data_IF_960914619818
#
_entry.id   IF_960914619818
#
_cell.length_a   1.000
_cell.length_b   1.000
_cell.length_c   1.000
_cell.angle_alpha   90.00
_cell.angle_beta   90.00
_cell.angle_gamma   90.00
#
_symmetry.space_group_name_H-M   'P 1'
#
loop_
_entity.id
_entity.type
_entity.pdbx_description
1 polymer ?
#
# COMPACT_ATOMS: atom_id res chain seq x y z
N UNK A 1 -64.34 -26.60 6.52
CA UNK A 1 -63.54 -27.39 6.74
C UNK A 1 -64.09 -27.01 8.40
N UNK A 2 -63.92 -26.34 8.94
CA UNK A 2 -64.08 -25.72 10.42
C UNK A 2 -65.19 -26.79 11.49
N UNK A 3 -66.40 -26.94 10.52
CA UNK A 3 -67.74 -27.41 10.70
C UNK A 3 -67.74 -29.21 11.12
N UNK A 4 -66.39 -29.66 9.92
CA UNK A 4 -66.78 -31.28 10.50
C UNK A 4 -65.76 -31.60 11.39
N UNK A 5 -64.53 -30.92 11.76
CA UNK A 5 -63.78 -31.04 13.06
C UNK A 5 -64.58 -30.81 14.16
N UNK A 6 -65.66 -29.53 14.17
CA UNK A 6 -66.25 -29.73 15.48
C UNK A 6 -67.07 -30.99 15.62
N UNK A 7 -67.77 -31.31 14.25
CA UNK A 7 -68.99 -32.37 14.85
C UNK A 7 -68.14 -33.78 14.98
N UNK A 8 -66.97 -33.88 14.72
CA UNK A 8 -66.21 -35.26 15.09
C UNK A 8 -66.05 -35.21 16.60
N UNK A 9 -65.54 -33.56 16.86
CA UNK A 9 -65.04 -33.51 18.09
C UNK A 9 -66.26 -33.92 19.23
N UNK A 10 -67.35 -33.32 19.12
CA UNK A 10 -68.37 -33.49 19.55
C UNK A 10 -69.01 -35.43 20.21
N UNK A 11 -69.26 -35.63 18.56
CA UNK A 11 -68.93 -37.32 18.97
C UNK A 11 -67.92 -38.08 19.56
N UNK A 12 -66.84 -37.77 19.33
CA UNK A 12 -65.85 -38.01 20.68
C UNK A 12 -66.08 -37.76 21.77
N UNK A 13 -66.67 -36.94 22.44
CA UNK A 13 -67.10 -36.27 23.58
C UNK A 13 -68.31 -36.93 23.85
N UNK A 14 -69.41 -37.46 23.35
CA UNK A 14 -70.41 -37.98 23.33
C UNK A 14 -69.97 -39.83 23.79
N UNK A 15 -69.39 -40.21 22.59
CA UNK A 15 -68.93 -41.52 22.92
C UNK A 15 -68.15 -41.98 24.37
N UNK A 16 -67.49 -40.72 24.11
CA UNK A 16 -66.47 -40.89 25.88
C UNK A 16 -67.46 -40.85 26.82
N UNK A 17 -68.99 -40.16 26.79
CA UNK A 17 -69.72 -39.98 27.79
C UNK A 17 -70.63 -40.83 27.98
N UNK A 18 -71.02 -41.54 26.95
CA UNK A 18 -71.84 -43.31 26.83
C UNK A 18 -70.70 -43.98 27.38
N UNK A 19 -69.90 -44.22 27.16
CA UNK A 19 -68.59 -45.00 27.94
C UNK A 19 -68.61 -44.65 29.70
N UNK A 20 -68.57 -43.42 29.98
CA UNK A 20 -67.98 -43.26 31.41
C UNK A 20 -69.44 -43.30 31.73
N UNK A 21 -70.72 -43.31 31.19
CA UNK A 21 -72.10 -43.44 32.10
C UNK A 21 -72.43 -45.16 32.40
N UNK A 22 -71.77 -45.85 30.96
CA UNK A 22 -72.09 -47.14 30.93
C UNK A 22 -70.76 -48.14 32.10
N UNK A 23 -69.99 -47.63 32.02
CA UNK A 23 -69.03 -47.51 33.50
C UNK A 23 -69.22 -47.43 34.83
N UNK A 24 -70.45 -46.32 34.96
CA UNK A 24 -71.13 -46.13 36.33
C UNK A 24 -72.01 -46.60 36.47
N UNK A 25 -72.70 -47.00 35.39
CA UNK A 25 -74.25 -47.39 36.16
C UNK A 25 -73.98 -48.79 36.14
N UNK A 26 -72.86 -49.83 36.20
CA UNK A 26 -72.53 -50.96 36.46
C UNK A 26 -72.53 -51.28 38.25
N UNK A 27 -73.26 -51.96 38.86
CA UNK A 27 -73.19 -52.32 40.44
C UNK A 27 -71.33 -53.01 40.81
N UNK A 28 -70.50 -52.28 41.62
CA UNK A 28 -69.92 -52.64 41.97
C UNK A 28 -69.73 -53.55 42.69
N UNK A 29 -69.79 -54.98 42.66
CA UNK A 29 -69.32 -56.11 43.44
C UNK A 29 -68.17 -56.05 44.54
N UNK A 30 -68.63 -55.74 45.75
CA UNK A 30 -67.02 -54.73 46.68
C UNK A 30 -67.34 -56.19 47.34
N UNK A 31 -67.58 -57.78 47.44
CA UNK A 31 -67.95 -58.67 48.23
C UNK A 31 -66.24 -59.39 48.74
N UNK A 32 -65.55 -59.11 48.07
CA UNK A 32 -64.18 -59.56 47.71
C UNK A 32 -62.87 -58.82 48.24
N UNK A 33 -62.96 -57.18 48.61
CA UNK A 33 -62.13 -56.64 49.11
C UNK A 33 -60.85 -56.75 50.14
N UNK A 34 -61.70 -57.84 51.16
CA UNK A 34 -61.00 -58.51 52.42
C UNK A 34 -59.82 -59.06 51.64
N UNK A 35 -60.22 -60.40 51.37
CA UNK A 35 -59.38 -61.39 50.66
C UNK A 35 -58.02 -61.07 49.77
N UNK A 36 -58.58 -59.75 48.91
CA UNK A 36 -57.85 -59.38 48.19
C UNK A 36 -56.74 -58.51 48.55
N UNK A 37 -57.24 -57.87 49.58
CA UNK A 37 -55.93 -56.96 50.43
C UNK A 37 -55.55 -57.81 51.39
N UNK A 38 -55.59 -58.86 51.62
CA UNK A 38 -54.96 -59.78 52.70
C UNK A 38 -53.87 -60.55 51.91
N UNK A 39 -54.54 -61.02 50.47
CA UNK A 39 -53.12 -61.94 49.77
C UNK A 39 -51.93 -60.76 49.50
N UNK A 40 -52.84 -59.49 48.95
CA UNK A 40 -51.71 -58.45 48.52
C UNK A 40 -50.73 -58.36 49.56
N UNK A 41 -51.26 -57.71 51.10
CA UNK A 41 -50.35 -57.90 52.22
C UNK A 41 -49.35 -59.18 52.62
N UNK A 42 -49.72 -60.26 52.09
CA UNK A 42 -49.02 -61.70 52.35
C UNK A 42 -48.34 -61.72 50.61
N UNK A 43 -48.40 -61.45 49.86
CA UNK A 43 -47.71 -61.19 48.60
C UNK A 43 -46.27 -59.94 48.57
N UNK A 44 -46.91 -59.17 49.20
CA UNK A 44 -45.19 -58.05 50.31
C UNK A 44 -44.72 -58.68 51.21
N UNK A 45 -45.23 -59.32 51.98
CA UNK A 45 -44.54 -59.68 53.17
C UNK A 45 -43.69 -61.06 52.63
N UNK A 46 -44.03 -61.18 51.68
CA UNK A 46 -43.15 -62.81 51.04
C UNK A 46 -42.43 -61.90 50.59
N UNK A 47 -42.17 -61.30 49.42
CA UNK A 47 -41.33 -60.53 48.56
C UNK A 47 -40.08 -59.70 49.61
N UNK A 48 -40.71 -58.70 50.75
CA UNK A 48 -39.32 -58.85 51.52
C UNK A 48 -38.92 -59.58 52.69
N UNK A 49 -39.43 -60.64 52.35
CA UNK A 49 -38.67 -61.65 53.40
C UNK A 49 -37.24 -62.33 52.47
N UNK A 50 -38.07 -62.61 51.34
CA UNK A 50 -37.26 -62.66 50.27
C UNK A 50 -35.75 -62.04 50.15
N UNK A 51 -36.71 -60.61 50.00
CA UNK A 51 -35.20 -59.62 50.08
C UNK A 51 -34.11 -59.69 51.26
N UNK A 52 -34.95 -59.67 52.51
CA UNK A 52 -34.33 -59.92 54.08
C UNK A 52 -33.06 -60.82 53.75
N UNK A 53 -33.46 -62.39 53.64
CA UNK A 53 -32.78 -63.36 53.34
C UNK A 53 -31.75 -63.32 52.12
N UNK A 54 -31.60 -62.74 51.08
CA UNK A 54 -31.06 -62.53 50.60
C UNK A 54 -29.52 -61.89 50.66
N UNK A 55 -30.42 -60.48 51.44
CA UNK A 55 -29.11 -59.68 52.03
C UNK A 55 -28.44 -60.07 53.35
N UNK A 56 -29.36 -60.84 53.89
CA UNK A 56 -28.22 -62.21 54.75
C UNK A 56 -27.51 -63.01 54.15
N UNK A 57 -27.93 -63.51 53.63
CA UNK A 57 -27.04 -64.71 52.69
C UNK A 57 -25.51 -63.76 52.50
N UNK A 58 -26.02 -62.55 51.61
CA UNK A 58 -24.62 -61.23 51.11
C UNK A 58 -24.32 -61.14 52.13
N UNK A 59 -24.45 -60.46 53.32
CA UNK A 59 -23.74 -60.13 54.44
C UNK A 59 -23.07 -61.28 55.05
N UNK A 60 -23.69 -63.02 55.52
CA UNK A 60 -22.38 -64.08 55.76
C UNK A 60 -21.41 -63.77 54.75
N UNK A 61 -21.73 -64.02 52.88
CA UNK A 61 -20.53 -63.68 52.47
C UNK A 61 -19.55 -63.32 52.47
N UNK A 62 -19.96 -61.94 53.00
CA UNK A 62 -18.90 -60.84 53.21
C UNK A 62 -17.85 -61.21 54.38
N UNK A 63 -18.66 -61.25 55.62
CA UNK A 63 -18.06 -61.89 56.74
C UNK A 63 -17.08 -63.16 56.59
N UNK A 64 -17.85 -63.65 55.59
CA UNK A 64 -16.44 -65.47 55.86
C UNK A 64 -15.24 -64.59 54.68
N UNK A 65 -15.61 -64.15 53.59
CA UNK A 65 -14.61 -63.44 53.00
C UNK A 65 -13.48 -62.40 53.81
N UNK A 66 -14.05 -61.62 54.48
CA UNK A 66 -13.23 -61.37 55.31
C UNK A 66 -12.78 -61.62 56.77
N UNK A 67 -13.00 -63.11 56.93
CA UNK A 67 -12.47 -63.63 58.11
C UNK A 67 -12.81 -63.12 59.22
N UNK A 68 -14.05 -61.78 59.59
CA UNK A 68 -14.21 -61.46 60.95
C UNK A 68 -15.77 -61.39 61.25
N UNK A 69 -16.19 -61.56 62.48
CA UNK A 69 -17.18 -61.80 63.20
C UNK A 69 -18.06 -61.02 63.12
N UNK A 70 -16.97 -59.36 63.26
CA UNK A 70 -18.42 -57.76 63.58
C UNK A 70 -18.11 -57.61 62.29
N UNK A 71 -19.50 -57.06 62.29
CA UNK A 71 -20.19 -56.41 60.80
C UNK A 71 -19.34 -55.00 60.69
N UNK A 72 -19.37 -54.24 62.25
CA UNK A 72 -18.64 -52.94 62.28
C UNK A 72 -16.81 -52.75 62.26
N UNK A 73 -16.26 -54.11 62.13
CA UNK A 73 -15.03 -54.50 62.02
C UNK A 73 -14.53 -54.14 60.59
N UNK A 74 -15.68 -55.05 59.78
CA UNK A 74 -15.89 -55.20 58.07
C UNK A 74 -15.54 -53.53 57.70
N UNK A 75 -17.01 -52.77 57.94
CA UNK A 75 -17.27 -51.61 57.35
C UNK A 75 -15.81 -50.99 57.62
N UNK A 76 -15.37 -50.62 59.07
CA UNK A 76 -13.87 -49.58 59.19
C UNK A 76 -12.55 -49.84 58.70
N UNK A 77 -12.59 -51.33 58.21
CA UNK A 77 -11.84 -51.94 57.06
C UNK A 77 -11.95 -51.34 55.61
N UNK A 78 -13.15 -51.61 55.48
CA UNK A 78 -13.91 -51.27 53.98
C UNK A 78 -13.37 -49.60 53.96
N UNK A 79 -13.61 -48.86 54.77
CA UNK A 79 -13.75 -47.19 55.12
C UNK A 79 -12.50 -46.84 55.11
N UNK A 80 -11.43 -47.35 55.38
CA UNK A 80 -9.76 -46.97 55.54
C UNK A 80 -9.45 -47.67 54.03
N UNK A 81 -9.58 -48.45 53.54
CA UNK A 81 -9.42 -49.06 52.23
C UNK A 81 -9.90 -48.39 51.20
N UNK A 82 -11.41 -48.02 51.21
CA UNK A 82 -12.06 -46.62 50.07
C UNK A 82 -11.07 -45.42 50.28
N UNK A 83 -10.74 -44.78 51.61
CA UNK A 83 -10.11 -43.90 50.98
C UNK A 83 -8.65 -43.55 50.76
N UNK A 84 -7.69 -45.09 51.34
CA UNK A 84 -6.60 -45.01 50.79
C UNK A 84 -6.83 -45.37 48.99
N UNK A 85 -7.61 -46.07 48.80
CA UNK A 85 -7.90 -46.05 47.14
C UNK A 85 -8.56 -44.41 46.18
N UNK A 86 -9.13 -44.07 46.98
CA UNK A 86 -9.56 -42.67 46.77
C UNK A 86 -8.56 -41.71 46.85
N UNK A 87 -7.34 -41.76 47.44
CA UNK A 87 -6.46 -40.96 47.42
C UNK A 87 -5.55 -41.68 46.00
N UNK A 88 -5.15 -42.59 45.96
CA UNK A 88 -4.40 -43.14 45.00
C UNK A 88 -4.98 -42.87 43.53
N UNK A 89 -6.40 -42.89 43.42
CA UNK A 89 -7.52 -42.40 42.04
C UNK A 89 -7.34 -40.88 42.00
N UNK A 90 -7.16 -39.75 43.17
CA UNK A 90 -6.53 -38.70 42.75
C UNK A 90 -5.31 -38.81 42.40
N UNK A 91 -4.67 -38.96 43.08
CA UNK A 91 -2.90 -38.91 42.24
C UNK A 91 -2.55 -39.08 40.98
N UNK A 92 -3.62 -40.57 40.68
CA UNK A 92 -3.24 -41.18 39.49
C UNK A 92 -4.02 -40.21 38.33
N UNK A 93 -4.84 -39.37 38.87
CA UNK A 93 -6.00 -38.36 38.07
C UNK A 93 -5.25 -37.35 37.77
N UNK A 94 -4.52 -37.01 38.85
CA UNK A 94 -3.36 -35.61 39.14
C UNK A 94 -2.20 -36.17 38.17
N UNK A 95 -1.33 -37.21 37.93
CA UNK A 95 -0.56 -37.19 37.12
C UNK A 95 -0.76 -37.42 35.65
N UNK A 96 -2.50 -38.00 35.76
CA UNK A 96 -2.75 -37.95 34.09
C UNK A 96 -2.94 -36.67 33.42
N UNK A 97 -2.97 -35.58 34.51
CA UNK A 97 -3.54 -34.33 33.95
C UNK A 97 -2.12 -33.25 33.46
N UNK A 98 -1.48 -34.11 34.56
CA UNK A 98 0.04 -33.34 34.09
C UNK A 98 0.73 -33.73 32.80
N UNK A 99 0.51 -34.66 33.30
CA UNK A 99 0.74 -36.04 31.94
C UNK A 99 0.79 -35.09 30.28
N UNK A 100 -0.96 -35.00 30.62
CA UNK A 100 -1.19 -34.16 29.33
C UNK A 100 -1.09 -32.97 28.72
N UNK A 101 -0.91 -32.13 30.23
CA UNK A 101 -0.75 -30.73 30.14
C UNK A 101 1.17 -30.58 29.19
N UNK A 102 1.95 -31.45 30.18
CA UNK A 102 3.22 -31.33 29.79
C UNK A 102 3.59 -31.60 27.70
N UNK A 103 2.44 -32.68 27.34
CA UNK A 103 2.81 -33.12 26.14
C UNK A 103 1.73 -32.21 25.10
N UNK A 104 0.86 -31.43 25.53
CA UNK A 104 0.53 -30.14 24.90
C UNK A 104 1.48 -28.97 24.72
N UNK A 105 2.12 -29.06 25.62
CA UNK A 105 3.60 -28.31 25.92
C UNK A 105 4.36 -28.54 24.76
N UNK A 106 5.10 -30.02 25.38
CA UNK A 106 5.94 -30.54 23.85
C UNK A 106 5.48 -30.31 22.28
N UNK A 107 3.89 -30.67 22.37
CA UNK A 107 3.07 -30.27 21.17
C UNK A 107 3.63 -29.29 20.63
N UNK A 108 3.25 -28.18 21.16
CA UNK A 108 3.17 -26.58 21.20
C UNK A 108 5.01 -26.29 20.69
N UNK A 109 5.41 -26.71 21.89
CA UNK A 109 7.48 -26.19 21.21
C UNK A 109 7.72 -27.12 19.98
N UNK A 110 7.19 -27.82 19.66
CA UNK A 110 7.49 -28.77 18.37
C UNK A 110 7.10 -27.89 17.23
N UNK A 111 5.78 -27.33 17.43
CA UNK A 111 5.11 -26.64 16.32
C UNK A 111 5.78 -24.91 15.79
N UNK A 112 5.97 -24.58 17.09
CA UNK A 112 7.00 -23.64 17.30
C UNK A 112 8.63 -23.11 16.57
N UNK A 113 8.91 -24.89 16.89
CA UNK A 113 10.33 -25.21 16.43
C UNK A 113 9.94 -25.56 14.85
N UNK A 114 9.22 -25.73 14.46
CA UNK A 114 8.55 -26.06 12.93
C UNK A 114 8.53 -25.00 11.88
N UNK A 115 7.48 -24.15 12.35
CA UNK A 115 6.93 -22.68 12.34
C UNK A 115 8.73 -21.81 12.01
N UNK A 116 9.24 -21.70 12.96
CA UNK A 116 10.40 -20.76 13.24
C UNK A 116 11.72 -21.63 12.07
N UNK A 117 11.61 -23.04 12.03
CA UNK A 117 12.26 -23.65 10.57
C UNK A 117 11.80 -23.35 9.04
N UNK A 118 10.51 -23.02 9.05
CA UNK A 118 10.02 -22.85 8.02
C UNK A 118 10.54 -21.04 7.50
N UNK A 119 10.27 -20.46 8.38
CA UNK A 119 10.84 -19.05 8.44
C UNK A 119 11.33 -18.28 8.20
N UNK A 120 12.87 -19.42 9.22
CA UNK A 120 14.03 -19.18 8.85
C UNK A 120 14.88 -19.63 7.09
N UNK A 121 14.10 -21.10 6.68
CA UNK A 121 14.14 -21.69 5.44
C UNK A 121 13.70 -20.34 4.45
N UNK A 122 12.33 -19.78 4.67
CA UNK A 122 11.99 -18.58 3.29
C UNK A 122 13.13 -17.60 3.50
N UNK A 123 13.13 -16.97 4.74
CA UNK A 123 14.20 -15.32 5.09
C UNK A 123 15.42 -15.81 4.11
N UNK A 124 15.67 -16.95 4.28
CA UNK A 124 17.23 -17.16 3.66
C UNK A 124 17.09 -17.01 2.10
N UNK A 125 16.40 -17.96 1.43
CA UNK A 125 16.22 -17.76 0.13
C UNK A 125 15.46 -16.05 -0.48
N UNK A 126 14.88 -15.42 0.31
CA UNK A 126 14.25 -14.41 0.05
C UNK A 126 15.96 -13.31 0.31
N UNK A 127 16.91 -13.78 1.03
CA UNK A 127 18.01 -12.81 1.27
C UNK A 127 18.98 -13.36 0.03
N UNK A 128 18.83 -14.51 -0.73
CA UNK A 128 19.72 -15.07 -1.36
C UNK A 128 19.00 -14.61 -3.20
N UNK A 129 18.13 -14.75 -3.04
CA UNK A 129 17.44 -14.00 -4.03
C UNK A 129 17.95 -12.53 -4.34
N UNK A 130 17.50 -12.07 -3.39
CA UNK A 130 17.61 -10.04 -3.20
C UNK A 130 19.30 -9.94 -3.84
N UNK A 131 20.41 -10.87 -3.02
CA UNK A 131 21.31 -11.07 -3.71
C UNK A 131 21.81 -11.00 -5.27
N UNK A 132 20.85 -12.01 -5.55
CA UNK A 132 21.34 -12.13 -6.76
C UNK A 132 20.95 -10.75 -8.18
N UNK A 133 19.29 -10.30 -7.43
CA UNK A 133 19.29 -9.04 -7.92
C UNK A 133 19.89 -7.54 -8.05
N UNK A 134 20.74 -7.95 -6.94
CA UNK A 134 21.61 -6.52 -6.80
C UNK A 134 23.12 -6.99 -7.82
N UNK A 135 23.59 -8.09 -7.30
CA UNK A 135 24.45 -8.49 -7.99
C UNK A 135 24.81 -8.26 -9.48
N UNK A 136 23.32 -8.53 -10.37
CA UNK A 136 22.71 -8.45 -11.06
C UNK A 136 22.77 -6.95 -11.73
N UNK A 137 21.98 -6.23 -10.88
CA UNK A 137 22.07 -4.39 -11.58
C UNK A 137 23.15 -4.39 -10.95
N UNK A 138 24.32 -4.42 -10.22
CA UNK A 138 25.28 -3.94 -9.47
C UNK A 138 26.54 -4.35 -11.32
N UNK A 139 26.56 -5.55 -11.95
CA UNK A 139 27.18 -5.73 -13.22
C UNK A 139 26.39 -4.81 -14.52
N UNK A 140 25.10 -4.35 -14.29
CA UNK A 140 24.43 -3.72 -15.81
C UNK A 140 24.83 -2.58 -15.14
N UNK A 141 24.82 -1.82 -14.18
CA UNK A 141 25.40 -0.38 -13.69
C UNK A 141 27.36 -0.49 -14.22
N UNK A 142 28.01 -1.30 -13.59
CA UNK A 142 29.44 -1.27 -13.90
C UNK A 142 29.39 -1.19 -15.91
N UNK A 143 28.78 -2.30 -16.40
CA UNK A 143 28.54 -1.96 -17.70
C UNK A 143 28.22 -1.06 -18.36
N UNK A 144 27.39 0.03 -17.74
CA UNK A 144 26.89 1.45 -18.21
C UNK A 144 27.87 2.10 -18.22
N UNK A 145 28.61 1.93 -16.95
CA UNK A 145 29.47 3.35 -16.26
C UNK A 145 30.98 2.97 -17.35
N UNK A 146 31.19 2.02 -17.55
CA UNK A 146 31.99 1.56 -18.69
C UNK A 146 31.63 1.88 -20.32
N UNK A 147 30.86 1.89 -20.52
CA UNK A 147 30.17 2.09 -21.36
C UNK A 147 30.74 3.66 -21.50
N UNK A 148 30.21 4.54 -20.22
CA UNK A 148 29.91 5.86 -20.13
C UNK A 148 31.91 6.72 -20.60
N UNK A 149 32.52 6.19 -19.61
CA UNK A 149 33.61 5.96 -19.76
C UNK A 149 34.12 6.26 -21.09
N UNK A 150 34.20 4.85 -21.96
CA UNK A 150 34.10 5.34 -23.30
C UNK A 150 33.94 6.73 -24.20
N UNK A 151 32.63 6.37 -24.25
CA UNK A 151 31.93 7.61 -24.69
C UNK A 151 32.61 9.23 -24.12
N UNK A 152 33.08 9.27 -22.61
CA UNK A 152 34.01 10.39 -21.98
C UNK A 152 35.28 10.48 -23.11
N UNK A 153 35.98 9.42 -22.91
CA UNK A 153 37.25 9.64 -23.21
C UNK A 153 37.20 9.75 -24.53
N UNK A 154 36.16 9.45 -25.65
CA UNK A 154 36.04 9.70 -26.84
C UNK A 154 36.33 11.26 -27.25
N UNK A 155 35.04 11.64 -26.27
CA UNK A 155 35.00 12.98 -26.66
C UNK A 155 36.03 13.91 -26.02
N UNK A 156 36.91 13.76 -25.04
CA UNK A 156 37.77 14.54 -24.45
C UNK A 156 38.44 14.34 -25.48
N UNK A 157 38.85 13.25 -26.44
CA UNK A 157 40.01 13.11 -27.79
C UNK A 157 39.51 14.11 -28.86
N UNK A 158 38.23 14.09 -28.98
CA UNK A 158 37.44 14.80 -29.94
C UNK A 158 37.91 16.60 -30.03
N UNK A 159 37.71 16.81 -28.45
CA UNK A 159 38.09 18.27 -27.73
C UNK A 159 39.31 18.58 -27.89
N UNK A 160 40.28 17.84 -27.56
CA UNK A 160 41.44 17.69 -27.89
C UNK A 160 41.69 17.89 -29.01
N UNK A 161 41.91 17.28 -30.00
CA UNK A 161 42.14 17.29 -31.62
C UNK A 161 41.65 18.95 -32.22
N UNK A 162 40.15 19.04 -31.44
CA UNK A 162 39.58 19.86 -32.44
C UNK A 162 40.05 21.40 -31.76
N UNK A 163 40.91 21.68 -29.70
CA UNK A 163 41.90 23.01 -29.50
C UNK A 163 43.35 22.75 -29.83
N UNK A 164 43.61 21.42 -30.37
CA UNK A 164 44.61 21.35 -31.00
C UNK A 164 44.64 22.55 -32.90
N UNK A 165 43.63 22.10 -33.57
CA UNK A 165 43.27 22.46 -34.85
C UNK A 165 42.80 23.72 -34.49
N UNK A 166 42.62 24.55 -33.56
CA UNK A 166 42.60 26.32 -33.01
C UNK A 166 43.74 26.40 -33.19
N UNK A 167 44.62 25.89 -32.69
CA UNK A 167 45.95 26.43 -32.20
C UNK A 167 46.93 26.64 -33.78
N UNK A 168 46.52 25.41 -34.28
CA UNK A 168 47.11 26.12 -35.62
C UNK A 168 47.32 26.94 -36.29
N UNK A 169 45.39 26.89 -36.48
CA UNK A 169 44.83 27.98 -37.04
C UNK A 169 45.56 29.47 -36.71
N UNK A 170 45.33 29.69 -35.46
CA UNK A 170 46.08 31.01 -34.45
C UNK A 170 47.21 30.77 -35.03
N UNK A 171 48.39 29.86 -34.93
CA UNK A 171 49.73 30.08 -35.53
C UNK A 171 50.03 30.62 -37.18
N UNK A 172 49.09 29.77 -37.95
CA UNK A 172 48.90 30.00 -39.36
C UNK A 172 48.59 31.72 -39.69
N UNK A 173 47.36 31.96 -39.23
CA UNK A 173 46.74 33.41 -39.09
C UNK A 173 47.51 34.93 -38.52
N UNK A 174 49.13 34.33 -37.83
CA UNK A 174 49.60 35.25 -37.21
C UNK A 174 48.76 36.32 -36.79
N UNK A 175 47.87 35.76 -35.73
CA UNK A 175 46.75 36.72 -35.41
C UNK A 175 47.48 37.29 -34.12
N UNK A 176 47.29 38.27 -33.53
CA UNK A 176 48.32 39.24 -32.83
C UNK A 176 47.65 39.06 -31.43
N UNK A 177 47.94 38.14 -31.00
CA UNK A 177 46.98 37.37 -29.18
C UNK A 177 47.92 38.26 -28.34
N UNK A 178 48.92 38.72 -28.25
CA UNK A 178 50.09 39.58 -27.19
C UNK A 178 48.86 40.61 -26.25
N UNK A 179 47.91 41.38 -27.15
CA UNK A 179 46.92 41.91 -26.36
C UNK A 179 46.36 41.08 -25.18
N UNK A 180 46.41 39.56 -25.36
CA UNK A 180 45.72 39.12 -24.26
C UNK A 180 46.42 38.69 -22.98
N UNK A 181 47.59 38.23 -23.13
CA UNK A 181 49.16 38.25 -22.02
C UNK A 181 48.63 39.09 -20.94
N UNK A 182 48.43 40.16 -21.24
CA UNK A 182 48.50 40.61 -19.77
C UNK A 182 47.38 40.68 -19.18
N UNK A 183 46.41 40.32 -19.38
CA UNK A 183 44.94 39.76 -18.75
C UNK A 183 44.89 38.82 -18.47
N UNK A 184 45.17 37.60 -19.02
CA UNK A 184 44.86 36.20 -18.47
C UNK A 184 45.85 35.31 -18.59
N UNK A 185 46.92 35.63 -18.48
CA UNK A 185 48.26 35.01 -18.33
C UNK A 185 49.11 34.29 -19.35
N UNK A 186 49.79 32.77 -19.32
CA UNK A 186 50.41 32.35 -20.26
C UNK A 186 49.18 32.00 -21.51
N UNK A 187 49.02 32.40 -22.48
CA UNK A 187 48.57 32.50 -24.41
C UNK A 187 49.17 31.79 -24.84
N UNK A 188 50.21 30.93 -24.92
CA UNK A 188 50.96 29.83 -25.49
C UNK A 188 50.56 29.09 -26.09
N UNK A 189 49.12 28.44 -24.91
CA UNK A 189 48.64 26.96 -25.22
C UNK A 189 46.61 27.52 -25.42
N UNK A 190 46.36 26.91 -26.27
CA UNK A 190 44.60 26.96 -26.58
C UNK A 190 43.92 26.01 -25.36
N UNK A 191 42.91 26.29 -24.44
CA UNK A 191 42.22 25.13 -23.59
C UNK A 191 41.29 26.04 -23.44
N UNK A 192 39.98 25.04 -23.35
CA UNK A 192 39.01 25.53 -23.21
C UNK A 192 38.52 26.41 -22.48
N UNK A 193 39.34 27.31 -21.38
CA UNK A 193 38.69 28.44 -20.86
C UNK A 193 38.93 29.99 -21.44
N UNK A 194 40.07 29.46 -22.59
CA UNK A 194 40.54 30.61 -23.34
C UNK A 194 40.06 30.42 -24.88
N UNK A 195 39.85 29.24 -25.43
CA UNK A 195 39.18 28.94 -26.60
C UNK A 195 38.39 30.43 -27.14
N UNK A 196 36.96 30.68 -26.42
CA UNK A 196 36.30 31.93 -27.07
C UNK A 196 37.08 32.94 -26.97
N UNK A 197 38.00 33.27 -26.45
CA UNK A 197 38.97 34.66 -26.77
C UNK A 197 39.60 34.15 -27.96
N UNK A 198 40.44 33.02 -27.89
CA UNK A 198 40.83 32.98 -29.49
C UNK A 198 40.26 32.44 -30.53
N UNK A 199 39.03 32.37 -30.65
CA UNK A 199 38.13 32.34 -31.77
C UNK A 199 37.72 33.89 -32.00
N UNK A 200 37.67 34.91 -30.99
CA UNK A 200 37.25 35.74 -31.04
C UNK A 200 38.24 37.19 -32.26
N UNK A 201 39.31 36.28 -31.37
CA UNK A 201 40.60 36.95 -32.29
C UNK A 201 40.73 36.64 -33.57
N UNK A 202 40.15 35.42 -33.96
CA UNK A 202 40.89 34.81 -35.16
C UNK A 202 39.04 35.33 -35.97
N UNK A 203 38.81 35.46 -35.35
CA UNK A 203 37.37 35.68 -36.80
C UNK A 203 37.60 37.22 -37.02
N UNK A 204 38.02 38.50 -36.38
CA UNK A 204 38.41 39.58 -36.24
C UNK A 204 39.36 39.79 -37.39
N UNK A 205 40.70 38.82 -37.19
CA UNK A 205 41.52 38.89 -37.97
C UNK A 205 41.27 37.92 -39.86
N UNK A 206 40.34 36.93 -39.39
CA UNK A 206 39.72 36.42 -40.80
C UNK A 206 39.19 37.94 -41.57
N UNK A 207 38.17 38.42 -40.79
CA UNK A 207 37.31 39.59 -41.04
C UNK A 207 37.94 40.60 -41.72
N UNK A 208 39.26 41.08 -41.58
CA UNK A 208 39.95 41.94 -41.74
C UNK A 208 41.06 41.97 -42.93
N UNK A 209 41.29 40.66 -42.91
CA UNK A 209 41.72 39.99 -44.31
C UNK A 209 40.80 39.70 -45.11
N UNK A 210 39.72 39.44 -44.94
CA UNK A 210 38.64 39.42 -46.33
C UNK A 210 38.29 40.75 -46.89
N UNK A 211 38.38 41.78 -45.71
CA UNK A 211 38.03 43.07 -46.21
C UNK A 211 39.11 44.03 -47.20
N UNK A 212 40.48 43.52 -46.27
CA UNK A 212 41.55 44.20 -46.86
C UNK A 212 41.59 43.44 -48.06
N UNK A 213 41.35 41.98 -48.95
CA UNK A 213 41.72 41.63 -49.86
C UNK A 213 39.82 41.94 -50.97
N UNK A 214 38.73 42.23 -50.26
CA UNK A 214 38.07 42.61 -50.89
C UNK A 214 38.13 43.96 -51.81
N UNK A 215 38.60 45.13 -50.92
CA UNK A 215 39.11 46.46 -51.13
C UNK A 215 40.08 46.20 -52.12
N UNK A 216 41.13 45.45 -52.09
CA UNK A 216 42.53 45.10 -53.20
C UNK A 216 41.38 45.01 -54.75
N UNK A 217 41.06 43.57 -54.77
CA UNK A 217 40.18 43.02 -55.27
C UNK A 217 39.21 44.28 -56.32
N UNK A 218 38.63 45.57 -55.53
CA UNK A 218 38.14 46.54 -56.12
C UNK A 218 38.81 46.86 -56.59
N UNK A 219 40.40 47.57 -56.49
CA UNK A 219 40.90 48.38 -56.85
C UNK A 219 41.53 47.88 -57.94
N UNK A 220 41.56 46.58 -58.45
CA UNK A 220 42.09 45.92 -59.53
C UNK A 220 41.40 45.89 -60.78
N UNK A 221 40.20 45.77 -60.57
CA UNK A 221 39.01 45.65 -61.42
C UNK A 221 38.44 46.72 -61.62
N UNK A 222 38.63 47.76 -62.87
CA UNK A 222 37.73 48.82 -62.90
C UNK A 222 36.20 48.28 -63.86
N UNK A 223 35.98 47.15 -63.74
CA UNK A 223 34.94 46.46 -64.84
C UNK A 223 33.72 46.37 -63.85
N UNK A 224 33.13 47.59 -63.82
CA UNK A 224 31.64 47.04 -63.15
C UNK A 224 31.04 46.14 -63.76
N UNK A 225 30.15 45.78 -62.66
CA UNK A 225 29.34 44.78 -62.26
C UNK A 225 29.24 43.16 -62.60
N UNK A 226 30.12 42.04 -61.66
CA UNK A 226 29.61 40.63 -61.53
C UNK A 226 29.54 40.49 -60.30
N UNK A 227 29.59 40.83 -59.19
CA UNK A 227 29.77 39.96 -57.81
C UNK A 227 28.37 39.94 -56.91
N UNK A 228 27.64 39.31 -56.80
CA UNK A 228 26.60 39.54 -55.77
C UNK A 228 27.16 39.45 -54.24
N UNK A 229 27.33 40.07 -53.82
CA UNK A 229 26.97 40.32 -52.63
C UNK A 229 26.21 41.46 -51.69
N UNK A 230 24.74 41.68 -51.62
CA UNK A 230 24.14 42.18 -50.91
C UNK A 230 24.52 42.76 -49.80
N UNK A 231 24.89 43.69 -49.59
CA UNK A 231 25.26 43.91 -47.94
C UNK A 231 23.83 43.68 -46.99
N UNK A 232 24.13 42.73 -46.03
CA UNK A 232 23.58 41.99 -45.33
C UNK A 232 23.51 42.65 -44.13
N UNK A 233 22.98 43.85 -44.09
CA UNK A 233 22.20 45.07 -43.23
C UNK A 233 21.32 43.69 -42.72
N UNK A 234 21.55 43.85 -41.18
CA UNK A 234 20.17 43.24 -40.63
C UNK A 234 18.72 44.42 -40.19
N UNK A 235 18.70 44.46 -40.90
CA UNK A 235 16.89 45.10 -40.47
C UNK A 235 16.27 44.68 -39.41
N UNK A 236 16.81 44.97 -38.30
CA UNK A 236 15.80 44.85 -37.15
C UNK A 236 15.02 46.14 -37.14
N UNK A 237 14.43 46.07 -37.94
CA UNK A 237 12.72 46.89 -38.04
C UNK A 237 12.10 47.13 -37.46
N UNK A 238 12.16 48.14 -35.87
CA UNK A 238 11.83 48.30 -35.15
C UNK A 238 11.70 46.83 -33.97
N UNK A 239 11.40 46.96 -32.82
CA UNK A 239 11.14 46.34 -31.59
C UNK A 239 9.89 46.01 -31.43
N UNK A 240 9.10 44.89 -32.09
CA UNK A 240 7.35 44.45 -32.26
C UNK A 240 6.75 45.21 -30.74
N UNK A 241 5.57 45.99 -30.98
CA UNK A 241 5.27 46.61 -30.35
C UNK A 241 4.51 45.95 -29.00
N UNK A 242 4.82 46.04 -27.67
CA UNK A 242 4.15 44.74 -26.61
C UNK A 242 2.62 44.45 -27.40
N UNK A 243 1.76 46.07 -27.38
CA UNK A 243 0.64 45.69 -28.20
C UNK A 243 0.02 44.66 -29.07
N UNK A 244 1.32 44.04 -30.10
CA UNK A 244 1.16 43.20 -30.90
C UNK A 244 1.23 42.15 -30.40
N UNK A 245 2.01 41.67 -29.56
CA UNK A 245 2.46 40.66 -28.79
C UNK A 245 0.67 40.08 -27.88
N UNK A 246 0.69 41.17 -27.28
CA UNK A 246 -0.48 40.85 -26.15
C UNK A 246 -1.74 41.46 -26.40
N UNK A 247 -2.92 40.21 -26.87
CA UNK A 247 -3.87 40.76 -27.59
C UNK A 247 -4.84 41.45 -26.55
N UNK A 248 -5.01 41.66 -25.72
CA UNK A 248 -5.53 41.92 -24.28
C UNK A 248 -4.81 42.05 -23.08
N UNK A 249 -4.99 42.93 -22.18
CA UNK A 249 -4.47 42.80 -20.73
C UNK A 249 -5.58 42.36 -19.84
N UNK A 250 -5.21 41.19 -19.11
CA UNK A 250 -5.80 40.42 -18.21
C UNK A 250 -6.67 41.38 -17.84
N UNK A 251 -8.41 40.71 -17.65
CA UNK A 251 -9.58 41.69 -16.69
C UNK A 251 -8.97 41.50 -15.39
N UNK A 252 -9.27 42.71 -15.14
CA UNK A 252 -8.83 43.02 -13.69
C UNK A 252 -9.68 42.03 -12.63
N UNK A 253 -10.91 42.01 -12.59
CA UNK A 253 -11.66 40.98 -11.34
C UNK A 253 -11.26 39.51 -12.06
N UNK A 254 -10.99 38.96 -12.72
CA UNK A 254 -10.55 37.93 -12.92
C UNK A 254 -8.78 37.66 -12.32
N UNK A 255 -7.71 38.44 -12.51
CA UNK A 255 -6.58 38.86 -12.17
C UNK A 255 -6.74 38.70 -10.23
N UNK A 256 -7.84 39.34 -9.80
CA UNK A 256 -8.12 39.50 -8.67
C UNK A 256 -8.56 38.10 -7.68
N UNK A 257 -9.90 37.96 -8.46
CA UNK A 257 -10.04 35.87 -8.30
C UNK A 257 -8.98 35.43 -8.19
N UNK A 258 -7.98 35.05 -9.39
CA UNK A 258 -7.40 34.14 -9.10
C UNK A 258 -6.34 34.55 -7.83
N UNK A 259 -5.80 35.81 -7.49
CA UNK A 259 -5.29 36.36 -6.14
C UNK A 259 -5.78 35.61 -4.97
N UNK A 260 -7.25 35.67 -4.82
CA UNK A 260 -8.07 35.25 -3.91
C UNK A 260 -7.76 33.71 -3.87
N UNK A 261 -7.76 33.22 -4.65
CA UNK A 261 -8.10 31.71 -5.27
C UNK A 261 -6.29 30.83 -4.69
N UNK A 262 -5.49 31.74 -5.14
CA UNK A 262 -4.19 31.19 -4.62
C UNK A 262 -3.71 31.58 -3.17
N UNK A 263 -4.09 31.78 -2.52
CA UNK A 263 -4.21 32.13 -0.99
C UNK A 263 -4.87 30.79 -0.44
N UNK A 264 -6.32 30.21 -0.88
CA UNK A 264 -7.31 28.92 -0.58
C UNK A 264 -6.33 27.72 -0.81
N UNK A 265 -5.22 27.54 -1.81
CA UNK A 265 -4.65 26.20 -1.55
C UNK A 265 -3.76 26.09 -0.14
N UNK A 266 -4.68 24.98 0.58
CA UNK A 266 -4.81 24.60 1.79
C UNK A 266 -3.22 24.11 1.29
N UNK A 267 -1.56 24.64 1.93
CA UNK A 267 -0.74 23.72 2.07
C UNK A 267 0.72 24.76 1.02
N UNK A 268 0.39 25.97 1.55
CA UNK A 268 1.23 26.71 0.48
C UNK A 268 2.66 27.62 1.14
N UNK A 269 3.00 27.29 2.48
CA UNK A 269 4.29 27.81 2.92
C UNK A 269 5.62 27.05 2.82
N UNK A 270 6.01 27.43 1.85
CA UNK A 270 7.43 27.14 2.13
C UNK A 270 7.63 27.47 0.14
N UNK A 271 8.93 27.57 -0.18
CA UNK A 271 9.71 27.55 -1.33
C UNK A 271 9.81 26.23 -1.79
N UNK A 272 9.21 26.46 -3.23
CA UNK A 272 8.55 24.92 -3.81
C UNK A 272 10.10 24.63 -4.86
N UNK A 273 10.72 23.40 -5.15
CA UNK A 273 11.80 23.01 -5.83
C UNK A 273 11.45 23.62 -7.64
N UNK A 274 12.32 23.67 -8.34
CA UNK A 274 12.10 24.38 -9.53
C UNK A 274 11.54 23.37 -10.45
N UNK A 275 11.50 22.04 -9.91
CA UNK A 275 10.94 21.21 -11.01
C UNK A 275 9.41 21.21 -11.13
N UNK A 276 9.20 21.27 -9.63
CA UNK A 276 7.87 21.62 -8.76
C UNK A 276 6.94 22.84 -9.70
N UNK A 277 7.52 23.93 -9.88
CA UNK A 277 7.10 25.10 -10.40
C UNK A 277 6.91 24.99 -11.66
N UNK A 278 7.88 24.28 -12.38
CA UNK A 278 7.60 24.16 -13.79
C UNK A 278 6.67 23.56 -14.10
N UNK A 279 6.42 22.16 -13.61
CA UNK A 279 5.53 21.01 -13.54
C UNK A 279 4.14 22.19 -13.59
N UNK A 280 3.70 22.77 -12.58
CA UNK A 280 2.49 23.26 -12.49
C UNK A 280 2.49 24.43 -13.04
N UNK A 281 3.83 24.95 -13.43
CA UNK A 281 3.27 26.35 -14.65
C UNK A 281 2.78 25.89 -15.85
N UNK A 282 3.70 24.74 -16.47
CA UNK A 282 2.63 23.91 -17.55
C UNK A 282 1.43 23.41 -17.78
N UNK A 283 1.21 23.26 -16.42
CA UNK A 283 -0.31 22.00 -16.20
C UNK A 283 -0.78 23.57 -16.27
N UNK A 284 -0.84 24.67 -15.37
CA UNK A 284 -1.20 26.09 -15.73
C UNK A 284 -1.84 27.27 -16.83
N UNK A 285 -0.75 26.48 -17.70
CA UNK A 285 -0.90 27.13 -18.93
C UNK A 285 -1.82 26.54 -19.97
N UNK A 286 -1.92 25.11 -20.00
CA UNK A 286 -2.33 24.02 -20.88
C UNK A 286 -3.85 24.11 -20.47
N UNK A 287 -4.50 24.62 -19.32
CA UNK A 287 -5.30 24.77 -18.83
C UNK A 287 -6.31 25.60 -19.73
N UNK A 288 -7.35 25.18 -20.16
CA UNK A 288 -8.43 25.71 -21.27
C UNK A 288 -8.85 26.90 -20.63
N UNK A 289 -9.27 27.15 -19.15
CA UNK A 289 -9.39 28.29 -18.29
C UNK A 289 -8.58 29.38 -19.01
N UNK A 290 -7.23 29.59 -19.60
CA UNK A 290 -6.14 29.79 -19.34
C UNK A 290 -6.60 31.20 -20.69
N UNK A 291 -7.13 30.60 -22.11
CA UNK A 291 -7.44 30.76 -22.89
C UNK A 291 -8.62 31.82 -22.62
N UNK A 292 -9.57 31.56 -21.58
CA UNK A 292 -10.55 32.84 -21.58
C UNK A 292 -10.41 33.94 -20.62
N UNK A 293 -9.13 33.66 -20.35
CA UNK A 293 -8.94 35.17 -19.20
C UNK A 293 -8.27 36.00 -19.86
N UNK A 294 -7.88 35.82 -21.21
CA UNK A 294 -7.50 37.25 -21.76
C UNK A 294 -8.60 37.42 -22.96
N UNK A 295 -9.46 38.51 -21.86
CA UNK A 295 -10.37 38.81 -22.21
C UNK A 295 -10.54 40.55 -21.98
N UNK A 296 -11.55 41.42 -22.84
CA UNK A 296 -11.84 42.60 -22.25
C UNK A 296 -13.09 42.77 -20.82
N UNK A 297 -13.21 43.35 -19.79
CA UNK A 297 -14.51 43.79 -19.07
C UNK A 297 -15.39 43.38 -19.32
N UNK A 298 -15.29 44.07 -20.59
CA UNK A 298 -17.37 43.63 -21.49
C UNK A 298 -17.35 42.49 -21.61
N UNK A 299 -16.70 41.58 -21.87
CA UNK A 299 -16.29 40.03 -22.24
C UNK A 299 -16.73 38.98 -20.85
N UNK A 300 -15.98 39.87 -20.03
CA UNK A 300 -15.88 39.12 -18.47
C UNK A 300 -17.57 38.49 -18.02
N UNK A 301 -16.98 37.05 -17.68
CA UNK A 301 -18.59 36.08 -17.34
C UNK A 301 -18.86 36.60 -15.80
N UNK A 302 -17.94 37.16 -14.80
CA UNK A 302 -18.18 37.58 -13.64
C UNK A 302 -19.27 38.47 -13.49
N UNK A 303 -20.13 38.81 -12.18
CA UNK A 303 -21.01 39.18 -11.97
C UNK A 303 -21.11 40.30 -11.93
N UNK A 304 -19.64 40.51 -10.88
CA UNK A 304 -19.20 42.39 -10.80
C UNK A 304 -18.56 42.71 -12.15
N UNK A 305 -18.09 42.15 -12.80
CA UNK A 305 -17.41 42.84 -14.30
C UNK A 305 -18.97 43.46 -15.36
N UNK A 306 -20.00 42.69 -15.31
CA UNK A 306 -21.32 42.83 -16.21
C UNK A 306 -22.09 43.82 -15.26
N UNK A 307 -21.70 43.97 -14.12
CA UNK A 307 -22.42 45.25 -13.41
C UNK A 307 -21.59 46.55 -13.75
N UNK A 308 -20.41 46.73 -14.20
CA UNK A 308 -19.03 47.57 -14.41
C UNK A 308 -19.39 48.18 -15.48
N UNK A 309 -19.60 46.97 -16.77
CA UNK A 309 -19.90 47.04 -17.94
C UNK A 309 -20.83 47.44 -18.50
N UNK A 310 -22.25 47.51 -17.82
CA UNK A 310 -23.40 47.98 -17.95
C UNK A 310 -23.44 49.31 -16.91
N UNK A 311 -22.61 49.99 -16.12
CA UNK A 311 -22.60 51.35 -15.73
C UNK A 311 -21.88 51.97 -16.34
N UNK A 312 -20.87 51.41 -17.74
CA UNK A 312 -19.70 52.26 -18.61
C UNK A 312 -21.31 52.27 -19.50
N UNK A 313 -22.20 51.67 -19.90
CA UNK A 313 -22.84 51.62 -21.57
C UNK A 313 -24.12 52.65 -21.13
N UNK A 314 -24.12 53.10 -19.65
CA UNK A 314 -25.60 53.66 -19.71
C UNK A 314 -25.38 54.96 -19.14
#
# INVERSE_FOLDING_TARGET
MVEMQSIMRNRAADDAKFEFLDCKGHERIMEDLQPKEYRRREKFRQQHRKRIDLYNTILEKILEYTNSKNVDAVINKFQEQESLYYSYFNYANEMSYHMTLLNNSVNRLFNEISELKHTNHNTLQNQLETIEELDNQLKEKQKKNDELREVRDQNDERLEKLLQGIQIIKDQSRADCKSFEALLGDFTIVNIFNMRHFLKVLEKRVHYITVAQYVRERRVTKHSSEYIVKDVVKLCDSVTPLDEIVLTQQCPECGEADATNADDTDGGEGIQSLNTVLKKLYERINQPEMQYRLHSISQCRLPHSRILAAKRNA
#
